data_IF_951644943805
#
_entry.id   IF_951644943805
#
_cell.length_a   1.000
_cell.length_b   1.000
_cell.length_c   1.000
_cell.angle_alpha   90.00
_cell.angle_beta   90.00
_cell.angle_gamma   90.00
#
_symmetry.space_group_name_H-M   'P 1'
#
loop_
_entity.id
_entity.type
_entity.pdbx_description
1 polymer ?
#
# COMPACT_ATOMS: atom_id res chain seq x y z
N UNK A 1 2.95 -15.49 -7.40
CA UNK A 1 2.34 -14.58 -8.11
C UNK A 1 2.91 -12.68 -6.90
N UNK A 2 3.44 -12.02 -7.59
CA UNK A 2 3.34 -11.06 -6.61
C UNK A 2 1.83 -9.83 -6.31
N UNK A 3 1.88 -10.06 -4.83
CA UNK A 3 0.11 -9.44 -4.58
C UNK A 3 0.13 -7.79 -4.97
N UNK A 4 -0.73 -7.16 -5.37
CA UNK A 4 -0.96 -5.79 -5.79
C UNK A 4 -1.95 -4.99 -4.80
N UNK A 5 -1.55 -4.06 -4.13
CA UNK A 5 -2.32 -2.76 -3.53
C UNK A 5 -2.91 -2.21 -4.32
N UNK A 6 -4.06 -1.27 -4.12
CA UNK A 6 -4.28 -0.13 -4.40
C UNK A 6 -4.59 0.34 -3.28
N UNK A 7 -3.59 2.01 -3.42
CA UNK A 7 -4.15 2.47 -2.33
C UNK A 7 -4.79 4.14 -2.34
N UNK A 8 -5.79 4.81 -1.55
CA UNK A 8 -5.90 5.76 -1.42
C UNK A 8 -7.37 5.67 -2.23
N UNK A 9 -8.18 4.86 -2.04
CA UNK A 9 -9.63 4.98 -2.44
C UNK A 9 -10.58 5.43 -1.49
N UNK A 10 -11.16 6.54 -2.07
CA UNK A 10 -12.46 7.21 -1.43
C UNK A 10 -13.95 6.76 -1.97
N UNK A 11 -14.04 6.06 -2.94
CA UNK A 11 -15.59 5.94 -3.65
C UNK A 11 -15.56 4.23 -3.30
N UNK A 12 -17.03 4.09 -3.53
CA UNK A 12 -17.30 2.69 -4.12
C UNK A 12 -16.79 2.34 -5.12
N UNK A 13 -16.94 2.91 -6.72
CA UNK A 13 -16.87 3.12 -7.47
C UNK A 13 -15.45 2.52 -7.99
N UNK A 14 -14.58 3.39 -7.13
CA UNK A 14 -13.13 2.92 -7.41
C UNK A 14 -12.86 1.12 -6.62
N UNK A 15 -13.20 1.00 -5.58
CA UNK A 15 -13.13 0.06 -4.77
C UNK A 15 -13.65 -0.77 -5.82
N UNK A 16 -14.47 -1.44 -6.11
CA UNK A 16 -14.91 -1.90 -6.96
C UNK A 16 -14.13 -2.58 -8.18
N UNK A 17 -13.99 -0.87 -8.99
CA UNK A 17 -12.96 -1.23 -10.24
C UNK A 17 -11.57 -1.44 -9.68
N UNK A 18 -11.06 -1.10 -8.80
CA UNK A 18 -10.17 -1.99 -8.00
C UNK A 18 -9.77 -3.35 -7.72
N UNK A 19 -10.88 -3.71 -7.45
CA UNK A 19 -11.00 -5.21 -7.45
C UNK A 19 -11.36 -5.93 -8.77
N UNK A 20 -11.95 -5.30 -9.52
CA UNK A 20 -12.06 -5.71 -10.67
C UNK A 20 -10.85 -6.06 -11.75
N UNK A 21 -10.30 -5.20 -11.17
CA UNK A 21 -8.42 -4.34 -11.68
C UNK A 21 -7.47 -5.83 -12.16
N UNK A 22 -8.23 -6.50 -10.41
CA UNK A 22 -6.83 -7.82 -9.73
C UNK A 22 -6.61 -7.20 -8.25
N UNK A 23 -6.89 -6.23 -8.04
CA UNK A 23 -6.23 -5.81 -6.91
C UNK A 23 -5.94 -7.19 -5.45
N UNK A 24 -5.72 -7.24 -4.58
CA UNK A 24 -5.48 -8.17 -3.61
C UNK A 24 -5.84 -7.56 -2.22
N UNK A 25 -5.02 -6.14 -2.29
CA UNK A 25 -5.58 -5.10 -0.92
C UNK A 25 -5.70 -3.62 -1.84
N UNK A 26 -6.68 -3.48 -0.58
CA UNK A 26 -7.51 -1.94 -1.32
C UNK A 26 -6.79 -1.17 0.02
N UNK A 27 -6.16 0.30 -0.10
CA UNK A 27 -5.48 1.03 1.05
C UNK A 27 -6.45 2.14 1.17
N UNK A 28 -7.36 2.78 2.83
CA UNK A 28 -8.06 3.88 2.94
C UNK A 28 -7.24 4.35 3.13
N UNK A 29 -7.12 5.62 3.41
CA UNK A 29 -6.44 6.83 3.84
C UNK A 29 -6.53 7.65 4.74
N UNK A 30 -6.53 7.34 6.35
CA UNK A 30 -6.96 7.97 7.25
C UNK A 30 -6.03 9.24 7.74
N UNK A 31 -5.19 10.06 7.02
CA UNK A 31 -4.60 10.94 7.61
C UNK A 31 -4.53 12.23 6.78
N UNK A 32 -5.47 13.39 7.49
CA UNK A 32 -6.58 13.97 7.13
C UNK A 32 -5.29 15.38 6.33
N UNK A 33 -3.99 15.84 6.59
CA UNK A 33 -3.66 16.39 5.59
C UNK A 33 -3.48 15.48 3.78
N UNK A 34 -3.70 14.49 3.55
CA UNK A 34 -3.34 13.54 2.23
C UNK A 34 -4.85 13.98 1.55
N UNK A 35 -4.23 14.54 0.20
CA UNK A 35 -5.48 14.58 -0.72
C UNK A 35 -6.42 13.30 -0.98
N UNK A 36 -5.72 11.60 -0.35
CA UNK A 36 -6.36 11.00 -0.38
C UNK A 36 -7.64 10.43 0.83
N UNK A 37 -7.55 11.42 1.74
CA UNK A 37 -7.93 11.55 2.93
C UNK A 37 -9.69 10.81 2.65
N UNK A 38 -10.05 9.83 3.55
CA UNK A 38 -11.23 9.46 3.93
C UNK A 38 -11.72 9.01 5.38
N UNK A 39 -13.01 10.06 5.89
CA UNK A 39 -13.49 10.06 6.93
C UNK A 39 -14.32 8.22 7.16
N UNK A 40 -13.79 8.22 8.39
CA UNK A 40 -14.48 6.45 9.24
C UNK A 40 -15.78 6.81 8.38
N UNK A 41 -16.77 7.22 9.06
CA UNK A 41 -18.28 7.29 7.91
C UNK A 41 -18.30 6.69 7.10
N UNK A 42 -17.16 8.02 5.71
CA UNK A 42 -17.41 7.02 4.52
C UNK A 42 -16.51 5.77 4.19
N UNK A 43 -15.54 5.60 5.08
CA UNK A 43 -15.75 4.59 4.73
C UNK A 43 -16.20 3.07 5.52
N UNK A 44 -16.63 2.89 5.94
CA UNK A 44 -17.69 2.49 6.66
C UNK A 44 -18.96 2.01 5.49
N UNK A 45 -19.23 3.27 5.05
CA UNK A 45 -20.45 2.91 3.59
C UNK A 45 -19.53 2.47 2.44
N UNK A 46 -18.76 2.45 2.16
CA UNK A 46 -17.52 1.68 1.36
C UNK A 46 -17.57 0.02 1.71
N UNK A 47 -16.97 -0.13 2.98
CA UNK A 47 -16.66 -1.20 3.35
C UNK A 47 -18.32 -1.90 3.67
N UNK A 48 -19.24 -1.17 3.55
CA UNK A 48 -20.97 -1.87 3.58
C UNK A 48 -21.23 -3.03 2.28
N UNK A 49 -20.55 -2.18 1.05
CA UNK A 49 -20.53 -2.79 -0.11
C UNK A 49 -19.61 -3.79 -0.15
N UNK A 50 -18.09 -3.89 0.18
CA UNK A 50 -16.89 -4.23 -0.42
C UNK A 50 -17.12 -5.86 0.36
N UNK A 51 -18.16 -6.03 1.59
CA UNK A 51 -17.72 -7.17 2.92
C UNK A 51 -17.75 -8.47 1.87
N UNK A 52 -18.72 -8.46 0.82
CA UNK A 52 -18.90 -9.76 0.01
C UNK A 52 -17.66 -10.05 -0.75
N UNK A 53 -16.37 -9.04 -0.63
CA UNK A 53 -15.16 -9.64 -1.63
C UNK A 53 -14.45 -9.90 -0.63
N UNK A 54 -14.67 -11.48 0.16
CA UNK A 54 -13.95 -12.41 1.37
C UNK A 54 -12.43 -12.52 0.85
N UNK A 55 -11.97 -11.97 -0.56
CA UNK A 55 -10.37 -12.26 -0.91
C UNK A 55 -9.63 -10.98 -1.50
N UNK A 56 -10.02 -9.85 -0.30
CA UNK A 56 -9.61 -8.91 -0.40
C UNK A 56 -9.30 -8.60 0.70
N UNK A 57 -8.17 -7.67 1.15
CA UNK A 57 -7.50 -7.53 2.18
C UNK A 57 -7.83 -5.97 2.29
N UNK A 58 -8.46 -5.34 3.39
CA UNK A 58 -8.50 -3.90 3.62
C UNK A 58 -7.76 -3.68 4.40
N UNK A 59 -6.61 -2.57 4.05
CA UNK A 59 -5.70 -1.69 4.87
C UNK A 59 -6.11 -0.26 5.17
N UNK A 60 -6.18 -0.14 6.31
CA UNK A 60 -6.29 1.65 7.00
C UNK A 60 -4.80 2.08 6.85
N UNK A 61 -4.68 3.20 6.60
CA UNK A 61 -3.32 4.07 6.19
C UNK A 61 -3.21 5.10 7.48
N UNK A 62 -2.26 5.30 8.10
CA UNK A 62 -2.23 6.19 9.43
C UNK A 62 -1.38 6.57 9.19
N UNK A 63 -0.99 7.69 10.26
CA UNK A 63 -0.09 8.14 10.54
C UNK A 63 0.10 9.61 11.98
N UNK A 64 0.68 8.65 12.85
CA UNK A 64 1.04 9.39 13.78
C UNK A 64 -0.40 9.23 14.92
N UNK A 65 -1.69 8.63 14.50
CA UNK A 65 -2.32 8.18 15.41
C UNK A 65 -2.39 7.47 16.79
N UNK A 66 -3.13 7.54 17.63
CA UNK A 66 -3.24 6.72 18.92
C UNK A 66 -3.79 4.81 18.78
N UNK A 67 -3.10 4.56 19.36
CA UNK A 67 -3.40 2.84 18.97
C UNK A 67 -4.84 2.31 19.32
N UNK A 68 -5.29 3.38 20.26
CA UNK A 68 -6.38 3.04 20.65
C UNK A 68 -7.98 3.33 19.26
N UNK A 69 -7.31 4.93 18.25
CA UNK A 69 -8.00 5.55 17.49
C UNK A 69 -8.11 4.35 16.03
N UNK A 70 -6.69 3.95 16.10
CA UNK A 70 -5.92 2.98 14.63
C UNK A 70 -7.20 1.65 15.33
N UNK A 71 -7.65 1.19 16.32
CA UNK A 71 -8.57 -0.12 16.69
C UNK A 71 -10.10 -0.04 16.65
N UNK A 72 -10.09 1.42 16.38
CA UNK A 72 -11.60 2.07 16.92
C UNK A 72 -11.93 2.09 15.48
N UNK A 73 -10.95 2.47 14.57
CA UNK A 73 -11.32 2.81 13.07
C UNK A 73 -11.34 1.40 12.17
N UNK A 74 -10.63 0.17 12.73
CA UNK A 74 -9.96 -0.61 11.97
C UNK A 74 -11.82 -1.84 12.29
N UNK A 75 -12.11 -1.42 13.62
CA UNK A 75 -13.47 -2.17 14.17
C UNK A 75 -14.41 -1.23 13.19
N UNK A 76 -14.50 -0.47 12.99
CA UNK A 76 -15.86 0.46 12.86
C UNK A 76 -15.84 0.00 11.59
N UNK A 77 -14.93 0.03 10.35
CA UNK A 77 -14.77 -0.31 9.55
C UNK A 77 -14.40 -1.23 8.74
N UNK A 78 -14.19 -2.54 9.75
CA UNK A 78 -14.23 -3.82 9.49
C UNK A 78 -13.10 -3.73 8.35
N UNK A 79 -11.83 -3.45 8.75
CA UNK A 79 -10.89 -3.25 7.90
C UNK A 79 -9.52 -4.35 8.63
N UNK A 80 -8.91 -4.62 7.97
CA UNK A 80 -7.53 -6.24 8.06
C UNK A 80 -6.37 -6.30 8.53
N UNK A 81 -5.90 -4.94 8.32
CA UNK A 81 -4.74 -4.59 8.47
C UNK A 81 -4.87 -2.81 8.86
N UNK A 82 -3.78 -2.69 9.77
CA UNK A 82 -3.20 -1.13 9.82
C UNK A 82 -1.50 -1.14 8.88
N UNK A 83 -1.70 0.29 8.41
CA UNK A 83 -0.17 0.11 7.69
C UNK A 83 0.29 2.02 8.40
N UNK A 84 1.20 1.78 8.97
CA UNK A 84 1.77 2.71 9.95
C UNK A 84 2.12 3.63 8.82
N UNK A 85 2.51 4.84 8.62
CA UNK A 85 3.16 5.89 7.79
C UNK A 85 3.65 7.07 8.41
N UNK A 86 4.04 7.09 9.46
CA UNK A 86 4.20 8.24 10.00
C UNK A 86 5.98 7.85 11.20
N UNK A 87 5.17 8.22 12.46
CA UNK A 87 6.75 8.50 13.05
C UNK A 87 6.39 7.21 14.67
N UNK A 88 6.03 6.12 13.67
CA UNK A 88 5.22 5.40 14.88
C UNK A 88 6.52 4.50 15.31
N UNK A 89 6.64 4.18 16.64
CA UNK A 89 7.85 3.10 17.34
C UNK A 89 7.17 1.45 16.94
N UNK A 90 8.39 0.70 17.30
CA UNK A 90 8.10 -0.96 17.14
C UNK A 90 7.09 -1.17 18.12
N UNK A 91 7.38 -0.97 19.53
CA UNK A 91 6.02 -1.06 20.82
C UNK A 91 5.15 -0.77 20.81
N UNK A 92 4.68 0.34 19.36
CA UNK A 92 2.99 1.07 18.64
C UNK A 92 2.90 -0.34 17.97
N UNK A 93 3.45 -0.32 16.85
CA UNK A 93 3.00 -1.88 16.25
C UNK A 93 2.65 -3.16 16.64
N UNK A 94 4.08 -3.88 17.78
CA UNK A 94 3.40 -4.54 18.21
C UNK A 94 2.31 -4.82 19.86
N UNK A 95 1.89 -3.54 19.81
CA UNK A 95 0.60 -3.21 20.51
C UNK A 95 -0.92 -3.60 19.17
N UNK A 96 -0.62 -3.88 18.30
CA UNK A 96 -1.30 -3.65 17.47
C UNK A 96 -1.18 -5.26 16.84
N UNK A 97 -0.09 -6.36 17.32
CA UNK A 97 -0.26 -7.24 17.26
C UNK A 97 0.16 -7.69 15.39
N UNK A 98 -0.59 -8.66 14.97
CA UNK A 98 -0.29 -9.07 13.16
C UNK A 98 -1.39 -8.09 12.53
N UNK A 99 -2.07 -7.56 13.38
CA UNK A 99 -3.10 -6.18 12.49
C UNK A 99 -2.23 -5.26 11.97
N UNK A 100 -0.70 -5.55 12.16
CA UNK A 100 -0.21 -3.66 11.87
C UNK A 100 1.11 -4.15 10.78
N UNK A 101 1.69 -3.37 10.23
CA UNK A 101 2.87 -3.34 9.22
C UNK A 101 3.01 -1.81 9.33
N UNK A 102 4.60 -1.55 9.11
CA UNK A 102 5.64 -0.36 8.92
C UNK A 102 5.70 -0.16 7.98
N UNK A 103 5.29 1.28 7.68
CA UNK A 103 6.00 1.89 5.98
C UNK A 103 7.15 2.60 6.04
N UNK A 104 8.40 2.69 5.39
CA UNK A 104 9.04 3.39 5.54
C UNK A 104 9.39 4.32 4.13
N UNK A 105 9.88 5.73 4.48
CA UNK A 105 10.44 6.65 3.21
C UNK A 105 11.94 6.40 2.94
N UNK A 106 12.17 5.32 2.05
CA UNK A 106 13.67 5.12 1.98
C UNK A 106 13.88 3.84 2.43
N UNK A 107 15.23 3.29 2.14
CA UNK A 107 15.28 1.91 2.52
C UNK A 107 15.87 2.47 4.45
N UNK A 108 15.36 1.70 5.19
CA UNK A 108 15.57 1.78 6.64
C UNK A 108 16.98 1.21 7.21
N UNK A 109 17.45 2.09 7.51
CA UNK A 109 19.10 1.62 8.18
C UNK A 109 19.16 0.74 9.62
N UNK A 110 17.50 0.48 9.74
CA UNK A 110 17.80 -0.51 11.52
C UNK A 110 16.22 -1.34 11.02
N UNK A 111 16.26 -2.34 11.05
CA UNK A 111 14.57 -3.24 10.72
C UNK A 111 14.57 -3.72 11.89
N UNK A 112 15.64 -3.91 12.66
CA UNK A 112 15.51 -5.71 13.87
C UNK A 112 14.22 -5.43 14.83
N UNK A 113 13.61 -4.02 15.03
CA UNK A 113 12.50 -3.83 15.96
C UNK A 113 10.97 -4.04 15.32
N UNK A 114 11.51 -3.69 13.94
CA UNK A 114 9.75 -4.05 13.29
C UNK A 114 9.83 -5.16 12.29
N UNK A 115 10.90 -6.04 12.45
CA UNK A 115 11.03 -7.23 11.62
C UNK A 115 10.33 -8.12 11.87
N UNK A 116 9.01 -8.57 10.88
CA UNK A 116 8.15 -9.78 10.71
C UNK A 116 8.32 -10.57 9.81
N UNK A 117 7.85 -11.68 9.87
CA UNK A 117 8.04 -12.98 8.78
C UNK A 117 6.34 -12.68 8.38
N UNK A 118 5.51 -12.36 9.09
CA UNK A 118 3.81 -12.30 8.07
C UNK A 118 4.23 -11.26 6.97
N UNK A 119 2.97 -11.93 6.26
CA UNK A 119 2.88 -10.89 4.86
C UNK A 119 1.54 -10.06 4.67
N UNK A 120 1.87 -8.95 4.66
CA UNK A 120 3.07 -7.95 4.41
C UNK A 120 3.79 -7.75 5.70
N UNK A 121 4.91 -7.92 5.66
CA UNK A 121 5.96 -7.16 6.96
C UNK A 121 6.37 -5.46 7.06
N UNK A 122 6.55 -5.25 5.65
CA UNK A 122 6.61 -4.12 5.63
C UNK A 122 6.36 -3.43 4.28
N UNK A 123 6.49 -1.89 4.31
CA UNK A 123 6.77 -1.58 3.18
C UNK A 123 7.57 -0.38 3.11
N UNK A 124 8.33 -0.47 1.74
CA UNK A 124 8.96 0.74 1.26
C UNK A 124 8.42 1.74 0.28
N UNK A 125 8.79 2.62 0.47
CA UNK A 125 8.31 4.05 -0.64
C UNK A 125 9.90 4.07 -0.81
N UNK A 126 10.02 3.47 -2.26
CA UNK A 126 11.06 4.16 -2.45
C UNK A 126 11.99 4.60 -3.28
N UNK A 127 10.74 5.91 -3.61
CA UNK A 127 11.00 7.37 -4.51
C UNK A 127 12.01 8.08 -3.32
N UNK A 128 13.25 8.78 -4.17
CA UNK A 128 13.75 9.81 -4.01
C UNK A 128 13.53 10.83 -4.19
N UNK A 129 13.90 11.68 -2.52
CA UNK A 129 13.18 13.31 -2.20
C UNK A 129 13.94 13.79 -3.25
N UNK A 130 13.23 14.92 -3.96
CA UNK A 130 13.23 16.08 -4.86
C UNK A 130 13.16 15.30 -6.53
N UNK A 131 12.50 14.20 -6.62
CA UNK A 131 12.69 14.11 -7.77
C UNK A 131 11.37 13.79 -8.75
N UNK A 132 10.70 14.21 -8.94
CA UNK A 132 9.32 14.25 -10.00
C UNK A 132 9.84 12.72 -11.05
N UNK A 133 8.88 11.86 -11.62
CA UNK A 133 8.93 11.29 -12.62
C UNK A 133 9.44 11.55 -13.44
N UNK A 134 10.32 11.20 -14.15
CA UNK A 134 10.72 11.77 -15.56
C UNK A 134 12.20 11.73 -15.75
N UNK A 135 13.10 11.66 -14.99
CA UNK A 135 14.22 12.43 -14.82
C UNK A 135 15.07 10.85 -15.32
N UNK A 136 15.12 9.59 -15.09
CA UNK A 136 15.86 8.35 -15.33
C UNK A 136 16.52 8.38 -13.77
N UNK A 137 16.25 8.72 -12.96
CA UNK A 137 16.51 8.85 -11.51
C UNK A 137 16.07 7.60 -10.54
N UNK A 138 15.93 6.55 -11.00
CA UNK A 138 15.87 5.16 -10.35
C UNK A 138 15.56 5.50 -9.15
N UNK A 139 14.68 5.27 -7.97
CA UNK A 139 13.67 4.86 -6.94
C UNK A 139 15.16 3.62 -6.80
N UNK A 140 15.46 3.69 -4.81
CA UNK A 140 16.45 2.92 -4.71
C UNK A 140 16.23 1.30 -4.76
N UNK A 141 15.60 0.74 -5.84
CA UNK A 141 15.16 -0.69 -5.96
C UNK A 141 16.38 -1.17 -5.83
N UNK A 142 17.23 -1.44 -5.59
CA UNK A 142 18.65 -2.36 -4.93
C UNK A 142 18.67 -2.53 -4.07
N UNK A 143 18.19 -1.37 -2.99
CA UNK A 143 18.30 -1.70 -1.69
C UNK A 143 16.72 -2.29 -1.07
N UNK A 144 15.84 -2.31 -2.10
CA UNK A 144 14.77 -3.08 -1.53
C UNK A 144 14.40 -3.97 -1.81
N UNK A 145 15.53 -4.32 -3.44
CA UNK A 145 15.60 -6.07 -3.31
C UNK A 145 16.03 -6.96 -2.40
N UNK A 146 17.59 -6.05 -1.37
CA UNK A 146 18.43 -7.10 -0.40
C UNK A 146 17.11 -6.84 0.51
N UNK A 147 16.36 -6.24 0.83
CA UNK A 147 15.38 -6.09 1.75
C UNK A 147 14.53 -7.78 1.43
N UNK A 148 13.48 -7.63 0.30
CA UNK A 148 13.02 -8.25 -0.44
C UNK A 148 13.05 -9.67 -0.30
N UNK A 149 14.63 -10.37 -0.60
CA UNK A 149 15.10 -11.68 0.05
C UNK A 149 15.11 -12.02 1.79
N UNK A 150 14.58 -10.76 2.22
CA UNK A 150 14.85 -11.21 3.99
C UNK A 150 13.16 -10.95 4.28
N UNK A 151 12.30 -10.33 3.92
CA UNK A 151 11.32 -10.20 3.99
C UNK A 151 9.97 -10.03 3.22
N UNK A 152 8.63 -9.94 3.37
CA UNK A 152 7.44 -10.49 2.84
C UNK A 152 7.67 -8.53 2.07
N UNK A 153 7.74 -8.53 1.39
CA UNK A 153 8.06 -6.23 1.28
C UNK A 153 6.97 -5.65 -0.12
N UNK A 154 6.18 -4.57 0.59
CA UNK A 154 5.26 -4.43 0.04
C UNK A 154 6.46 -3.08 -0.47
N UNK A 155 6.64 -3.19 -2.27
CA UNK A 155 7.47 -1.98 -2.53
C UNK A 155 5.92 -0.80 -3.04
N UNK A 156 6.98 0.31 -2.57
CA UNK A 156 6.34 1.64 -3.25
C UNK A 156 6.74 2.63 -3.93
N UNK A 157 6.62 4.20 -4.13
CA UNK A 157 7.15 5.16 -4.49
C UNK A 157 7.16 5.24 -6.04
N UNK A 158 6.55 6.01 -6.41
CA UNK A 158 6.78 6.50 -7.93
C UNK A 158 6.17 4.81 -9.09
N UNK A 159 5.19 4.15 -8.42
CA UNK A 159 5.35 3.09 -9.18
C UNK A 159 3.61 3.64 -10.15
N UNK A 160 4.41 3.25 -11.12
CA UNK A 160 3.18 3.42 -12.89
C UNK A 160 2.82 2.39 -13.01
N UNK A 161 1.55 2.11 -14.48
CA UNK A 161 2.15 1.28 -15.04
C UNK A 161 3.06 1.12 -16.19
N UNK A 162 3.50 2.10 -16.25
CA UNK A 162 4.94 1.93 -17.45
C UNK A 162 6.22 1.27 -16.96
N UNK A 163 6.19 1.31 -15.19
CA UNK A 163 7.97 1.26 -14.74
C UNK A 163 7.26 0.02 -13.97
N UNK A 164 6.21 -0.41 -13.33
CA UNK A 164 5.72 -1.57 -12.53
C UNK A 164 6.51 -3.23 -12.80
N UNK A 165 6.60 -3.19 -13.89
CA UNK A 165 6.72 -4.58 -14.51
C UNK A 165 8.08 -4.76 -14.54
N UNK A 166 9.08 -3.33 -14.47
CA UNK A 166 10.37 -3.34 -14.26
C UNK A 166 10.91 -3.35 -12.59
N UNK A 167 10.14 -3.02 -12.21
CA UNK A 167 10.39 -2.94 -10.57
C UNK A 167 10.24 -3.99 -9.89
N UNK A 168 9.16 -4.97 -10.54
CA UNK A 168 8.64 -6.34 -10.34
C UNK A 168 10.03 -6.99 -10.30
N UNK A 169 10.44 -7.07 -11.54
CA UNK A 169 11.81 -7.96 -11.96
C UNK A 169 12.92 -7.03 -11.73
N UNK A 170 13.19 -6.26 -11.07
CA UNK A 170 14.62 -6.31 -10.09
C UNK A 170 14.07 -6.27 -8.60
N UNK A 171 13.01 -6.43 -8.34
CA UNK A 171 12.72 -5.91 -6.76
C UNK A 171 12.41 -7.47 -6.43
N UNK A 172 11.76 -8.01 -7.06
CA UNK A 172 11.23 -9.77 -6.56
C UNK A 172 10.45 -9.66 -5.25
N UNK A 173 9.37 -8.01 -5.11
CA UNK A 173 9.00 -7.82 -3.85
C UNK A 173 7.66 -9.15 -3.77
N UNK A 174 7.28 -9.30 -2.05
CA UNK A 174 5.97 -9.87 -2.22
C UNK A 174 5.32 -9.32 -2.61
N UNK A 175 4.68 -7.90 -3.00
CA UNK A 175 3.33 -7.14 -3.74
C UNK A 175 4.14 -5.92 -3.85
N UNK A 176 3.35 -5.36 -4.38
CA UNK A 176 3.48 -3.59 -5.01
C UNK A 176 2.64 -2.95 -4.70
N UNK A 177 2.79 -1.49 -4.18
CA UNK A 177 1.82 -0.41 -3.71
C UNK A 177 1.44 0.64 -4.48
N UNK A 178 0.19 0.97 -4.97
CA UNK A 178 0.25 2.23 -5.64
C UNK A 178 -0.73 3.24 -5.60
N UNK A 179 -0.22 4.28 -6.02
CA UNK A 179 -1.38 5.54 -5.31
C UNK A 179 -1.82 6.51 -6.28
N UNK A 180 -0.77 7.50 -6.46
CA UNK A 180 -0.71 8.26 -7.52
C UNK A 180 -0.76 8.11 -9.04
N UNK A 181 -0.11 6.78 -9.40
CA UNK A 181 0.31 6.14 -10.56
C UNK A 181 -0.88 5.70 -11.45
N UNK A 182 -2.13 5.82 -9.97
CA UNK A 182 -3.23 4.93 -11.34
C UNK A 182 -4.25 6.18 -10.93
N UNK A 183 -3.60 7.22 -10.66
CA UNK A 183 -4.79 8.47 -11.02
C UNK A 183 -4.99 8.93 -11.91
N UNK A 184 -6.03 10.41 -12.10
CA UNK A 184 -6.05 11.28 -13.02
C UNK A 184 -5.95 12.32 -13.16
N UNK A 185 -6.07 12.87 -10.91
CA UNK A 185 -5.82 13.95 -10.30
C UNK A 185 -5.48 13.32 -8.67
N UNK A 186 -4.90 14.10 -7.97
CA UNK A 186 -4.62 13.70 -6.43
C UNK A 186 -6.06 13.43 -5.65
N UNK A 187 -6.35 12.07 -5.31
CA UNK A 187 -7.06 10.97 -5.05
C UNK A 187 -8.37 10.89 -5.65
N UNK A 188 -8.33 11.08 -7.31
CA UNK A 188 -9.61 10.36 -8.16
C UNK A 188 -8.86 9.56 -9.05
N UNK A 189 -8.92 8.21 -8.51
CA UNK A 189 -8.24 6.90 -9.26
C UNK A 189 -9.15 6.61 -11.17
N UNK A 190 -8.18 6.67 -11.66
CA UNK A 190 -8.55 6.09 -13.13
C UNK A 190 -8.28 4.67 -13.36
N UNK A 191 -9.92 3.92 -13.49
CA UNK A 191 -10.17 2.69 -14.07
C UNK A 191 -8.79 2.31 -14.72
N UNK A 192 -8.91 2.57 -16.08
CA UNK A 192 -7.99 1.89 -17.05
C UNK A 192 -6.63 2.13 -16.50
N UNK A 193 -5.64 3.00 -16.09
CA UNK A 193 -4.84 2.85 -15.30
C UNK A 193 -4.61 1.58 -14.25
N UNK A 194 -5.56 2.13 -13.63
CA UNK A 194 -5.77 0.69 -12.40
C UNK A 194 -5.09 -0.66 -13.40
N UNK A 195 -6.30 -0.77 -14.47
CA UNK A 195 -6.38 -2.12 -14.93
C UNK A 195 -4.95 -2.54 -15.77
N UNK A 196 -4.09 -1.15 -16.21
CA UNK A 196 -2.61 -1.40 -16.77
C UNK A 196 -1.82 -1.69 -16.16
N UNK A 197 -2.03 -1.01 -14.81
CA UNK A 197 -1.31 -1.12 -13.90
C UNK A 197 -1.32 -3.23 -13.52
N UNK A 198 -2.25 -3.60 -13.11
CA UNK A 198 -2.34 -4.96 -12.20
C UNK A 198 -1.82 -5.74 -13.88
N UNK A 199 -2.54 -5.71 -14.99
CA UNK A 199 -1.82 -6.15 -16.13
C UNK A 199 0.02 -6.10 -16.26
N UNK A 200 0.16 -4.82 -15.88
CA UNK A 200 1.76 -5.27 -16.05
C UNK A 200 2.61 -6.01 -14.62
N UNK A 201 2.07 -6.20 -13.79
CA UNK A 201 2.69 -6.68 -12.96
C UNK A 201 2.44 -8.44 -13.03
N UNK A 202 0.83 -8.83 -13.55
CA UNK A 202 1.05 -9.96 -13.45
C UNK A 202 1.50 -10.98 -14.74
N UNK A 203 2.12 -9.74 -16.24
CA UNK A 203 3.22 -10.05 -17.23
C UNK A 203 4.58 -10.62 -16.37
N UNK A 204 4.68 -10.23 -15.36
CA UNK A 204 6.12 -10.79 -14.86
C UNK A 204 6.43 -11.82 -13.57
N UNK A 205 4.81 -11.79 -13.47
CA UNK A 205 4.41 -13.04 -12.44
C UNK A 205 4.44 -14.72 -12.79
N UNK A 206 4.46 -14.37 -14.36
CA UNK A 206 3.95 -15.80 -14.85
C UNK A 206 5.30 -16.70 -15.32
N UNK A 207 6.80 -15.85 -14.55
CA UNK A 207 8.04 -16.98 -14.80
C UNK A 207 8.65 -16.83 -13.59
#
# INVERSE_FOLDING_TARGET
>A
MTKIKICGIKTVNDALAATEAGADLIGFNFYPKSPRYIGVGRCRDIMSVMRRYGHITYVGVFVNTSVEEIRATMETCGLSLAQLHGDETSRMMQSLNRSAFKAFRGIPENLDSFARHDAPALLVDASVKGEYGGTGVTADWHGAAELAKKYPLLLAGGLTPENVAEAVRQVRPWGVDVASGVETAAGSKDTSRMKAFVRAVQSESRD
#
